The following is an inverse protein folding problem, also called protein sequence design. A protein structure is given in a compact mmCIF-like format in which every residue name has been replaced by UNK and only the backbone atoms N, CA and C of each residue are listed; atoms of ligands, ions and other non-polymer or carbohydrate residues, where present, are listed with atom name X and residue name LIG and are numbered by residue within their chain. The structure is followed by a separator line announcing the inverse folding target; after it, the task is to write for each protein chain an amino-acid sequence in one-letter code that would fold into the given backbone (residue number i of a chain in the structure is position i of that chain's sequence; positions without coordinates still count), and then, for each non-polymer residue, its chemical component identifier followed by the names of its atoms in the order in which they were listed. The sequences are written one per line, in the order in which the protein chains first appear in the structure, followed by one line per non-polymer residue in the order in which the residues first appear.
data_IF_923588277919
#
_entry.id   IF_923588277919
#
_cell.length_a   1.000
_cell.length_b   1.000
_cell.length_c   1.000
_cell.angle_alpha   90.00
_cell.angle_beta   90.00
_cell.angle_gamma   90.00
#
_symmetry.space_group_name_H-M   'P 1'
#
loop_
_entity.id
_entity.type
_entity.pdbx_description
1 polymer ?
#
# COMPACT_ATOMS: atom_id res chain seq x y z
N UNK A 1 -14.01 26.93 2.83
CA UNK A 1 -12.54 26.61 1.68
C UNK A 1 -12.83 25.36 1.49
N UNK A 2 -13.37 25.06 0.17
CA UNK A 2 -13.48 23.88 -0.36
C UNK A 2 -11.90 23.10 -1.12
N UNK A 3 -10.95 22.66 -0.43
CA UNK A 3 -9.67 22.06 -0.40
C UNK A 3 -10.38 21.56 -1.96
N UNK A 4 -9.45 21.94 -2.97
CA UNK A 4 -9.38 21.37 -4.67
C UNK A 4 -8.89 19.83 -4.33
N UNK A 5 -9.66 18.95 -4.76
CA UNK A 5 -8.88 17.17 -4.67
C UNK A 5 -7.72 17.28 -4.88
N UNK A 6 -6.17 16.85 -4.26
CA UNK A 6 -5.00 16.69 -4.78
C UNK A 6 -4.93 16.28 -6.21
N UNK A 7 -3.92 16.47 -7.27
CA UNK A 7 -3.87 16.28 -8.46
C UNK A 7 -3.92 15.07 -8.73
N UNK A 8 -2.97 14.09 -8.13
CA UNK A 8 -3.13 11.98 -7.89
C UNK A 8 -3.97 11.78 -7.73
N UNK A 9 -5.54 12.47 -6.83
CA UNK A 9 -6.37 11.71 -6.45
C UNK A 9 -7.23 11.32 -7.18
N UNK A 10 -7.28 12.99 -8.24
CA UNK A 10 -7.91 12.82 -9.69
C UNK A 10 -7.38 11.79 -10.76
N UNK A 11 -6.17 11.25 -10.69
CA UNK A 11 -5.78 10.12 -11.62
C UNK A 11 -6.96 8.79 -11.58
N UNK A 12 -6.46 8.26 -13.04
CA UNK A 12 -7.03 6.93 -12.88
C UNK A 12 -6.11 5.72 -12.05
N UNK A 13 -6.94 5.09 -10.80
CA UNK A 13 -6.36 4.24 -9.96
C UNK A 13 -5.73 3.41 -10.43
N UNK A 14 -6.26 2.46 -11.53
CA UNK A 14 -5.48 1.68 -12.35
C UNK A 14 -4.30 1.64 -13.24
N UNK A 15 -3.88 2.95 -13.44
CA UNK A 15 -2.80 3.54 -13.84
C UNK A 15 -2.02 3.80 -12.85
N UNK A 16 -2.26 4.31 -11.83
CA UNK A 16 -1.32 4.31 -10.69
C UNK A 16 -0.44 3.36 -10.11
N UNK A 17 -1.65 1.84 -10.06
CA UNK A 17 -1.59 0.64 -9.83
C UNK A 17 -0.32 0.27 -10.54
N UNK A 18 -0.95 0.33 -12.27
CA UNK A 18 0.15 -0.21 -12.97
C UNK A 18 1.66 0.41 -13.22
N UNK A 19 1.70 1.72 -12.94
CA UNK A 19 2.71 2.31 -12.69
C UNK A 19 3.92 1.98 -11.71
N UNK A 20 3.11 1.42 -10.43
CA UNK A 20 3.72 1.26 -9.33
C UNK A 20 4.18 -0.53 -9.35
N UNK A 21 3.78 -1.31 -10.04
CA UNK A 21 4.16 -2.88 -10.52
C UNK A 21 5.41 -2.35 -11.50
N UNK A 22 5.08 -1.64 -12.42
CA UNK A 22 5.87 -1.43 -13.52
C UNK A 22 7.43 -0.83 -13.24
N UNK A 23 6.86 0.32 -12.17
CA UNK A 23 8.10 0.69 -11.72
C UNK A 23 8.91 -0.36 -10.38
N UNK A 24 8.37 -1.17 -10.22
CA UNK A 24 8.43 -2.43 -9.27
C UNK A 24 9.48 -3.38 -10.21
N UNK A 25 8.89 -3.96 -11.22
CA UNK A 25 10.25 -4.82 -12.02
C UNK A 25 11.12 -4.03 -12.83
N UNK A 26 10.90 -2.66 -13.05
CA UNK A 26 12.33 -1.93 -13.83
C UNK A 26 13.50 -1.65 -13.05
N UNK A 27 12.94 -1.49 -11.48
CA UNK A 27 13.97 -1.60 -10.87
C UNK A 27 14.69 -2.45 -10.17
N UNK A 28 14.41 -3.90 -11.31
CA UNK A 28 15.44 -4.71 -10.84
C UNK A 28 16.83 -4.50 -11.86
N UNK A 29 16.24 -3.93 -12.61
CA UNK A 29 17.22 -3.23 -14.07
C UNK A 29 18.46 -2.37 -13.12
N UNK A 30 18.04 -1.97 -12.39
CA UNK A 30 19.16 -0.84 -12.14
C UNK A 30 19.81 -1.44 -10.89
N UNK A 31 21.33 -1.96 -11.43
CA UNK A 31 22.01 -2.15 -10.61
C UNK A 31 23.06 -1.04 -9.45
N UNK A 32 23.04 -0.36 -10.13
CA UNK A 32 24.03 0.96 -9.44
C UNK A 32 22.77 1.77 -8.27
N UNK A 33 23.73 2.21 -7.57
CA UNK A 33 23.15 2.67 -5.96
C UNK A 33 23.25 4.46 -6.80
N UNK A 34 23.48 5.00 -7.08
CA UNK A 34 23.31 6.34 -8.03
C UNK A 34 22.31 6.51 -8.32
N UNK A 35 21.28 5.90 -9.60
CA UNK A 35 20.29 5.92 -10.34
C UNK A 35 19.30 6.09 -9.39
N UNK A 36 19.09 4.89 -9.02
CA UNK A 36 17.98 4.56 -7.77
C UNK A 36 18.10 6.07 -6.61
N UNK A 37 18.61 6.26 -6.37
CA UNK A 37 18.52 7.70 -5.43
C UNK A 37 17.94 8.76 -6.11
N UNK A 38 18.34 8.97 -7.65
CA UNK A 38 17.86 9.94 -8.30
C UNK A 38 16.37 9.73 -8.56
N UNK A 39 16.21 8.71 -8.93
CA UNK A 39 14.51 8.14 -8.95
C UNK A 39 14.01 8.46 -8.01
N UNK A 40 14.27 7.74 -6.95
CA UNK A 40 14.07 7.85 -5.29
C UNK A 40 13.23 9.17 -5.24
N UNK A 41 14.29 10.12 -5.59
CA UNK A 41 14.49 11.90 -4.76
C UNK A 41 12.79 12.57 -6.05
N UNK A 42 13.57 12.14 -7.48
CA UNK A 42 12.52 13.10 -8.20
C UNK A 42 10.64 12.26 -7.89
N UNK A 43 10.77 11.01 -7.83
CA UNK A 43 9.19 10.23 -7.55
C UNK A 43 8.89 10.75 -6.23
N UNK A 44 9.66 11.06 -5.15
CA UNK A 44 9.27 11.68 -3.97
C UNK A 44 8.72 12.95 -3.92
N UNK A 45 9.48 13.94 -4.87
CA UNK A 45 8.80 15.61 -4.94
C UNK A 45 7.68 15.13 -5.68
N UNK A 46 7.79 14.07 -6.64
CA UNK A 46 6.52 14.16 -7.62
C UNK A 46 5.18 13.27 -6.79
N UNK A 47 5.65 13.05 -5.90
CA UNK A 47 4.35 12.47 -4.91
C UNK A 47 4.10 13.31 -3.63
N UNK A 48 5.31 14.07 -3.47
CA UNK A 48 4.75 15.46 -2.57
C UNK A 48 3.84 16.15 -3.29
N UNK A 49 4.37 16.98 -4.29
CA UNK A 49 3.60 17.88 -5.23
C UNK A 49 2.27 17.76 -5.49
N UNK A 50 2.04 15.90 -6.38
CA UNK A 50 0.86 15.60 -7.12
C UNK A 50 0.08 15.33 -5.94
N UNK A 51 0.04 14.43 -4.94
CA UNK A 51 -0.52 14.62 -3.68
C UNK A 51 -0.75 15.71 -2.45
N UNK A 52 -0.15 16.70 -2.93
CA UNK A 52 0.05 17.72 -1.88
C UNK A 52 -0.19 17.00 -0.08
N UNK A 53 0.87 16.33 -0.18
CA UNK A 53 1.59 15.47 0.90
C UNK A 53 2.55 16.07 1.77
N UNK A 54 2.39 16.52 3.04
CA UNK A 54 3.42 17.24 3.69
C UNK A 54 4.69 16.91 3.79
N UNK A 55 5.86 17.34 3.55
CA UNK A 55 6.80 16.48 3.63
C UNK A 55 7.41 15.55 4.75
N UNK A 56 7.23 16.42 6.16
CA UNK A 56 7.22 15.55 7.25
C UNK A 56 6.10 13.91 7.01
N UNK A 57 4.99 13.94 6.48
CA UNK A 57 3.86 13.04 6.55
C UNK A 57 4.15 11.70 5.61
N UNK A 58 4.89 12.57 4.44
CA UNK A 58 5.53 11.02 3.64
C UNK A 58 6.81 10.86 4.15
N UNK A 59 7.87 11.44 4.99
CA UNK A 59 8.88 10.55 5.69
C UNK A 59 8.47 10.10 6.69
N UNK A 60 7.39 9.96 7.63
CA UNK A 60 7.00 9.14 8.50
C UNK A 60 6.27 7.92 7.64
N UNK A 61 5.86 7.94 6.30
CA UNK A 61 4.85 6.76 5.72
C UNK A 61 6.45 6.07 4.83
N UNK A 62 7.16 6.72 4.70
CA UNK A 62 8.48 5.53 3.76
C UNK A 62 8.91 4.96 5.71
N UNK A 63 8.87 5.41 6.61
CA UNK A 63 9.53 4.34 8.05
C UNK A 63 9.91 3.04 8.17
N UNK A 64 8.80 2.39 7.71
CA UNK A 64 8.30 0.88 7.48
C UNK A 64 9.64 0.34 6.32
N UNK A 65 9.61 1.26 5.40
CA UNK A 65 10.61 0.67 3.67
C UNK A 65 11.90 0.95 4.68
N UNK A 66 11.71 2.19 5.14
CA UNK A 66 13.41 2.29 5.66
C UNK A 66 14.10 1.31 6.60
N UNK A 67 13.44 0.99 7.81
CA UNK A 67 13.47 -0.08 8.47
C UNK A 67 13.35 -1.45 7.60
N UNK A 68 12.63 -1.87 7.04
CA UNK A 68 13.14 -2.77 6.00
C UNK A 68 14.26 -2.78 5.34
N UNK A 69 15.03 -1.96 4.57
CA UNK A 69 15.58 -1.38 3.90
C UNK A 69 16.98 -0.93 4.46
N UNK A 70 16.95 -1.24 6.15
CA UNK A 70 18.10 -1.34 6.54
C UNK A 70 18.27 -2.98 7.01
N UNK A 71 17.22 -3.44 7.14
CA UNK A 71 17.10 -4.65 7.27
C UNK A 71 17.82 -5.66 6.51
N UNK A 72 17.68 -5.47 4.68
CA UNK A 72 18.42 -6.07 3.77
C UNK A 72 19.84 -5.71 3.63
N UNK A 73 20.25 -4.13 4.22
CA UNK A 73 21.34 -3.74 4.43
C UNK A 73 22.19 -4.86 5.41
N UNK A 74 21.96 -4.55 6.46
CA UNK A 74 22.47 -5.51 7.42
C UNK A 74 22.55 -7.09 6.90
N UNK A 75 21.67 -7.78 6.77
CA UNK A 75 21.40 -9.14 6.38
C UNK A 75 22.46 -9.35 5.08
N UNK A 76 22.83 -8.43 3.86
CA UNK A 76 23.46 -8.63 2.81
C UNK A 76 24.95 -8.13 3.19
N UNK A 77 25.05 -7.48 4.06
CA UNK A 77 26.65 -7.47 4.82
C UNK A 77 27.05 -7.98 5.67
N UNK A 78 26.23 -9.12 6.20
CA UNK A 78 26.85 -10.27 7.01
C UNK A 78 26.76 -11.64 6.49
N UNK A 79 25.60 -11.49 5.26
CA UNK A 79 25.45 -13.00 5.05
C UNK A 79 26.07 -13.19 3.17
N UNK A 80 26.71 -12.62 2.73
CA UNK A 80 27.08 -12.46 1.50
C UNK A 80 28.57 -12.85 1.87
N UNK A 81 28.81 -13.58 0.55
CA UNK A 81 30.28 -14.00 0.62
C UNK A 81 31.35 -13.05 -0.17
N UNK A 82 32.53 -12.54 0.06
CA UNK A 82 33.19 -11.16 -0.36
C UNK A 82 34.52 -11.24 0.35
N UNK A 83 35.04 -9.69 0.51
CA UNK A 83 35.73 -9.28 1.11
C UNK A 83 35.60 -8.55 1.94
N UNK A 84 36.30 -9.30 3.21
CA UNK A 84 36.11 -8.84 4.52
C UNK A 84 36.61 -7.29 4.71
N UNK A 85 35.64 -6.63 5.06
CA UNK A 85 36.45 -5.00 5.20
C UNK A 85 37.17 -4.69 6.39
N UNK A 86 36.78 -5.63 7.80
CA UNK A 86 37.65 -5.68 8.62
C UNK A 86 37.73 -7.38 8.83
N UNK A 87 39.00 -8.09 8.40
CA UNK A 87 39.49 -9.06 8.99
C UNK A 87 39.58 -9.62 10.32
N UNK A 88 39.76 -8.39 11.75
CA UNK A 88 39.74 -8.67 12.52
C UNK A 88 38.42 -8.85 13.93
N UNK A 89 37.51 -8.41 12.63
CA UNK A 89 35.66 -8.34 13.37
C UNK A 89 35.20 -9.58 13.63
N UNK A 90 34.91 -9.64 15.03
CA UNK A 90 34.18 -10.92 15.28
C UNK A 90 32.77 -11.30 14.40
N UNK A 91 32.35 -10.08 13.61
CA UNK A 91 31.24 -10.21 12.16
C UNK A 91 32.02 -10.14 10.91
N UNK A 92 32.24 -10.67 9.98
CA UNK A 92 32.42 -10.84 8.65
C UNK A 92 31.20 -9.62 7.90
N UNK A 93 32.29 -8.35 8.24
CA UNK A 93 31.46 -7.24 6.62
C UNK A 93 32.05 -7.20 5.50
N UNK A 94 31.01 -7.66 4.48
CA UNK A 94 31.81 -7.77 3.27
C UNK A 94 31.49 -6.61 1.92
N UNK A 95 32.77 -5.53 1.47
CA UNK A 95 31.90 -4.52 0.68
C UNK A 95 30.87 -4.79 -0.41
N UNK A 96 31.48 -6.27 -1.13
CA UNK A 96 29.89 -6.63 -1.98
C UNK A 96 28.78 -6.60 -1.13
N UNK A 97 28.58 -7.17 -0.28
CA UNK A 97 27.15 -7.45 0.82
C UNK A 97 26.63 -5.95 0.68
N UNK A 98 27.65 -4.77 1.47
CA UNK A 98 27.33 -3.88 1.30
C UNK A 98 26.48 -3.14 0.36
N UNK A 99 27.16 -2.89 -0.64
CA UNK A 99 27.05 -2.73 -2.15
C UNK A 99 25.46 -2.91 -2.35
N UNK A 100 25.59 -4.58 -2.72
CA UNK A 100 24.57 -5.04 -3.13
C UNK A 100 22.86 -4.53 -1.79
N UNK A 101 23.08 -4.56 -0.60
CA UNK A 101 22.67 -4.24 0.27
C UNK A 101 21.97 -2.93 0.12
N UNK A 102 22.91 -2.40 -0.05
CA UNK A 102 22.65 -0.48 -0.34
C UNK A 102 21.46 -0.46 -1.45
N UNK A 103 21.52 -0.85 -2.52
CA UNK A 103 21.20 -1.26 -3.66
C UNK A 103 19.52 -1.84 -3.87
N UNK A 104 19.61 -2.48 -2.77
CA UNK A 104 18.35 -3.28 -2.02
C UNK A 104 17.49 -2.48 -1.68
N UNK A 105 18.06 -1.71 -0.61
CA UNK A 105 17.46 -1.21 0.59
C UNK A 105 16.68 0.30 -0.57
N UNK A 106 17.50 0.86 -1.28
CA UNK A 106 16.74 1.83 -2.26
C UNK A 106 15.91 1.21 -2.88
N UNK A 107 16.03 0.56 -3.50
CA UNK A 107 14.83 -0.31 -4.20
C UNK A 107 13.84 -0.24 -3.55
N UNK A 108 13.91 -0.88 -2.13
CA UNK A 108 12.68 -0.96 -1.52
C UNK A 108 11.94 0.93 -1.12
N UNK A 109 12.99 1.53 -0.90
CA UNK A 109 12.46 3.09 -0.80
C UNK A 109 11.41 3.57 -2.29
N UNK A 110 12.59 3.37 -3.50
CA UNK A 110 11.32 3.96 -4.79
C UNK A 110 10.21 2.80 -4.83
N UNK A 111 10.26 1.48 -4.21
CA UNK A 111 8.96 1.16 -4.35
C UNK A 111 8.04 1.99 -3.30
N UNK A 112 8.59 1.66 -2.05
CA UNK A 112 7.35 2.52 -0.91
C UNK A 112 7.35 4.42 -1.31
N UNK A 113 7.97 4.94 -2.30
CA UNK A 113 7.00 5.86 -2.57
C UNK A 113 6.27 5.45 -3.52
N UNK A 114 6.15 4.54 -4.32
CA UNK A 114 4.48 4.56 -5.10
C UNK A 114 3.79 4.07 -4.48
N UNK A 115 4.03 3.24 -3.41
CA UNK A 115 2.98 2.41 -2.83
C UNK A 115 2.64 3.89 -1.70
N UNK A 116 3.32 4.58 -1.35
CA UNK A 116 2.28 5.69 -0.51
C UNK A 116 1.81 6.64 -1.47
N UNK A 117 2.39 6.82 -2.23
CA UNK A 117 1.18 8.04 -3.27
C UNK A 117 -0.07 7.27 -3.85
N UNK A 118 0.20 5.29 -4.11
CA UNK A 118 -0.88 4.99 -4.49
C UNK A 118 -1.67 5.04 -3.59
N UNK A 119 -1.49 4.50 -2.19
CA UNK A 119 -2.04 4.16 -0.84
C UNK A 119 -3.08 6.20 -0.31
N UNK A 120 -2.69 6.74 -0.61
CA UNK A 120 -3.08 8.21 -0.90
C UNK A 120 -3.56 8.72 -1.43
N UNK A 121 -3.61 8.09 -2.88
CA UNK A 121 -4.76 8.81 -3.82
C UNK A 121 -5.64 8.04 -4.28
N UNK A 122 -5.48 6.82 -4.65
CA UNK A 122 -6.49 5.58 -4.79
C UNK A 122 -7.90 5.49 -3.83
N UNK A 123 -8.90 5.96 -4.10
CA UNK A 123 -10.26 5.72 -3.45
C UNK A 123 -10.18 4.27 -3.97
N UNK A 124 -10.47 2.91 -3.01
CA UNK A 124 -10.63 1.68 -3.15
C UNK A 124 -12.28 1.52 -4.35
N UNK A 125 -13.37 2.26 -4.00
CA UNK A 125 -14.68 2.39 -5.02
C UNK A 125 -14.04 2.62 -6.55
N UNK A 126 -13.04 3.76 -6.87
CA UNK A 126 -13.04 3.94 -7.93
C UNK A 126 -11.37 2.84 -8.66
N UNK A 127 -10.46 2.52 -7.60
CA UNK A 127 -10.15 1.39 -8.01
C UNK A 127 -10.60 0.60 -8.66
N UNK A 128 -11.54 -0.32 -8.22
CA UNK A 128 -12.47 -1.27 -8.76
C UNK A 128 -12.91 -0.98 -9.70
N UNK A 129 -13.66 -0.33 -9.59
CA UNK A 129 -14.28 0.32 -11.13
C UNK A 129 -13.57 0.34 -11.92
N UNK A 130 -12.08 0.90 -12.42
CA UNK A 130 -11.19 1.58 -13.11
C UNK A 130 -10.91 -0.23 -13.72
N UNK A 131 -10.26 -1.18 -12.62
CA UNK A 131 -10.14 -2.38 -13.01
C UNK A 131 -11.03 -3.34 -14.13
N UNK A 132 -12.28 -3.38 -13.28
CA UNK A 132 -13.75 -3.51 -14.27
C UNK A 132 -13.39 -3.13 -16.27
N UNK A 133 -13.02 -2.10 -16.01
CA UNK A 133 -13.66 -0.32 -16.84
C UNK A 133 -11.92 -1.56 -17.95
N UNK A 134 -11.05 -1.09 -17.51
CA UNK A 134 -9.43 -1.45 -18.26
C UNK A 134 -8.77 -2.54 -17.83
N UNK A 135 -8.82 -3.26 -16.79
CA UNK A 135 -8.45 -4.54 -16.71
C UNK A 135 -9.48 -6.08 -17.39
N UNK A 136 -10.46 -5.50 -17.43
CA UNK A 136 -11.73 -6.26 -17.65
C UNK A 136 -11.64 -7.20 -16.55
N UNK A 137 -11.68 -6.91 -15.69
CA UNK A 137 -12.06 -7.41 -14.51
C UNK A 137 -13.38 -7.94 -14.19
N UNK A 138 -13.59 -9.49 -14.36
CA UNK A 138 -14.86 -9.70 -13.88
C UNK A 138 -16.17 -8.71 -12.55
N UNK A 139 -17.50 -8.25 -13.28
CA UNK A 139 -18.51 -7.98 -12.58
C UNK A 139 -18.47 -8.48 -11.21
N UNK A 140 -18.65 -9.83 -10.99
CA UNK A 140 -19.00 -10.10 -10.02
C UNK A 140 -17.53 -10.58 -9.09
N UNK A 141 -16.37 -10.23 -9.52
CA UNK A 141 -15.86 -10.23 -8.61
C UNK A 141 -14.95 -8.76 -8.12
N UNK A 142 -15.65 -7.92 -8.60
CA UNK A 142 -15.56 -6.66 -8.39
C UNK A 142 -16.74 -6.14 -7.54
N UNK A 143 -17.89 -6.41 -7.71
CA UNK A 143 -18.71 -6.25 -6.65
C UNK A 143 -18.49 -6.98 -5.16
N UNK A 144 -18.19 -8.32 -5.33
CA UNK A 144 -17.35 -8.98 -4.37
C UNK A 144 -16.56 -8.17 -3.63
N UNK A 145 -15.35 -7.45 -4.09
CA UNK A 145 -14.36 -6.86 -3.65
C UNK A 145 -15.22 -5.82 -2.86
N UNK A 146 -16.19 -4.90 -3.68
CA UNK A 146 -16.42 -3.81 -2.50
C UNK A 146 -17.40 -3.87 -1.77
N UNK A 147 -18.42 -5.30 -1.74
CA UNK A 147 -19.56 -5.60 -0.53
C UNK A 147 -17.85 -5.99 0.10
N UNK A 148 -17.13 -6.95 0.24
CA UNK A 148 -16.25 -7.12 0.88
C UNK A 148 -15.76 -6.05 1.83
N UNK A 149 -15.42 -5.04 1.04
CA UNK A 149 -14.48 -3.27 1.42
C UNK A 149 -15.31 -2.80 2.38
N UNK A 150 -16.68 -2.49 1.94
CA UNK A 150 -17.77 -2.18 3.06
C UNK A 150 -17.80 -2.81 4.42
N UNK A 151 -18.29 -4.26 4.10
CA UNK A 151 -18.31 -4.71 4.89
C UNK A 151 -16.93 -4.62 6.23
N UNK A 152 -15.67 -4.67 5.67
CA UNK A 152 -14.45 -4.23 6.62
C UNK A 152 -14.54 -2.83 7.17
N UNK A 153 -15.09 -1.95 6.60
CA UNK A 153 -15.55 -0.57 6.76
C UNK A 153 -16.40 -0.40 8.10
N UNK A 154 -17.55 -1.77 8.32
CA UNK A 154 -18.59 -1.72 9.22
C UNK A 154 -18.00 -2.79 10.22
N UNK A 155 -16.69 -3.29 10.27
CA UNK A 155 -16.34 -3.86 11.66
C UNK A 155 -15.99 -3.11 12.75
N UNK A 156 -15.25 -2.14 12.57
CA UNK A 156 -15.22 -1.81 13.87
C UNK A 156 -16.16 -0.82 14.36
N UNK A 157 -17.01 -0.33 13.84
CA UNK A 157 -18.46 0.07 14.62
C UNK A 157 -19.41 -1.29 15.10
N UNK A 158 -19.19 -2.27 14.62
CA UNK A 158 -20.05 -3.49 14.94
C UNK A 158 -19.18 -4.40 16.45
N UNK A 159 -17.71 -4.20 16.06
CA UNK A 159 -16.96 -4.64 17.57
C UNK A 159 -17.05 -3.73 18.35
N UNK A 160 -17.07 -2.25 18.04
CA UNK A 160 -17.49 -1.43 19.66
C UNK A 160 -18.70 -1.64 20.43
N UNK A 161 -19.84 -1.89 19.62
CA UNK A 161 -21.09 -2.38 19.80
C UNK A 161 -21.08 -3.72 20.54
N UNK A 162 -20.57 -4.42 19.89
CA UNK A 162 -20.40 -5.99 20.49
C UNK A 162 -19.79 -5.82 21.86
N UNK A 163 -18.79 -5.52 21.70
CA UNK A 163 -17.92 -5.29 23.29
C UNK A 163 -18.53 -4.16 23.92
N UNK A 164 -18.94 -3.53 24.13
CA UNK A 164 -19.86 -2.47 24.80
C UNK A 164 -21.32 -3.31 25.43
N UNK A 165 -22.15 -4.17 24.82
CA UNK A 165 -22.91 -4.83 24.96
C UNK A 165 -22.17 -6.40 25.76
N UNK A 166 -21.36 -7.30 25.45
CA UNK A 166 -21.11 -7.89 26.17
C UNK A 166 -20.24 -7.04 28.02
N UNK A 167 -19.74 -5.66 27.96
CA UNK A 167 -19.47 -5.24 29.41
C UNK A 167 -20.82 -5.03 29.82
N UNK A 168 -22.00 -4.55 29.38
CA UNK A 168 -23.19 -4.37 30.56
C UNK A 168 -23.63 -5.43 30.96
N UNK A 169 -23.62 -7.00 30.19
CA UNK A 169 -23.38 -8.42 31.00
C UNK A 169 -22.40 -8.71 31.62
N UNK A 170 -21.35 -7.63 32.18
CA UNK A 170 -20.38 -8.38 33.69
C UNK A 170 -20.67 -8.27 34.67
N UNK A 171 -20.17 -8.88 35.68
CA UNK A 171 -20.32 -8.68 37.29
C UNK A 171 -19.91 -6.71 37.61
N UNK A 172 -20.30 -6.52 39.06
CA UNK A 172 -20.33 -5.23 39.23
C UNK A 172 -19.09 -5.01 39.56
N UNK A 173 -18.37 -6.88 40.48
CA UNK A 173 -17.11 -7.06 40.60
C UNK A 173 -15.67 -6.46 39.67
N UNK A 174 -16.23 -6.57 38.06
CA UNK A 174 -15.38 -6.35 37.22
C UNK A 174 -15.63 -4.78 36.45
N UNK A 175 -16.90 -4.25 36.57
CA UNK A 175 -17.38 -3.53 36.20
C UNK A 175 -16.12 -2.12 36.88
N UNK A 176 -15.70 -2.29 37.80
CA UNK A 176 -14.84 -1.32 39.15
C UNK A 176 -13.84 -1.79 38.54
N UNK A 177 -13.02 -2.32 37.96
CA UNK A 177 -11.91 -2.15 37.29
C UNK A 177 -11.89 -1.77 35.67
N UNK A 178 -12.84 -1.27 34.86
CA UNK A 178 -12.78 -0.58 33.75
C UNK A 178 -13.39 0.80 33.66
N UNK A 179 -13.70 1.61 34.93
CA UNK A 179 -14.55 3.17 35.01
C UNK A 179 -13.62 4.07 34.60
N UNK A 180 -12.15 3.69 34.77
CA UNK A 180 -10.82 4.73 34.24
C UNK A 180 -11.02 4.83 33.15
N UNK A 181 -11.77 3.89 32.05
CA UNK A 181 -11.21 3.95 30.23
C UNK A 181 -12.68 4.43 29.57
N UNK A 182 -12.39 4.87 28.39
CA UNK A 182 -13.54 4.70 27.38
C UNK A 182 -14.05 4.03 26.64
N UNK A 183 -13.12 2.84 26.55
CA UNK A 183 -13.49 1.22 26.06
C UNK A 183 -13.53 0.60 26.98
N UNK A 184 -14.46 -0.42 27.03
CA UNK A 184 -14.34 -1.42 28.06
C UNK A 184 -13.25 -2.55 28.47
N UNK A 185 -12.44 -2.93 29.23
CA UNK A 185 -11.93 -3.43 29.69
C UNK A 185 -12.41 -5.13 29.59
N UNK A 186 -12.14 -5.52 28.30
CA UNK A 186 -12.56 -7.37 29.17
C UNK A 186 -11.53 -8.34 28.95
N UNK A 187 -11.37 -9.62 29.23
CA UNK A 187 -10.95 -10.37 29.81
C UNK A 187 -11.07 -11.12 28.67
N UNK A 188 -9.46 -12.35 27.81
CA UNK A 188 -9.17 -12.83 26.43
C UNK A 188 -10.08 -13.83 26.23
N UNK A 189 -11.04 -14.25 27.37
CA UNK A 189 -12.35 -15.17 26.89
C UNK A 189 -13.68 -14.35 26.76
N UNK A 190 -13.78 -12.89 27.32
CA UNK A 190 -15.25 -12.37 26.61
C UNK A 190 -14.78 -11.65 25.52
N UNK A 191 -13.31 -11.63 24.87
CA UNK A 191 -13.11 -10.96 23.95
C UNK A 191 -13.20 -12.07 22.73
N UNK A 192 -12.73 -13.02 22.89
CA UNK A 192 -13.13 -14.47 22.35
C UNK A 192 -14.86 -14.49 21.86
N UNK A 193 -15.42 -14.12 23.13
CA UNK A 193 -17.18 -14.66 22.70
C UNK A 193 -17.48 -12.96 21.64
N UNK A 194 -17.14 -12.09 22.03
CA UNK A 194 -17.20 -10.63 21.10
C UNK A 194 -16.80 -11.39 19.65
N UNK A 195 -15.53 -11.57 19.61
CA UNK A 195 -14.60 -12.38 18.22
C UNK A 195 -15.89 -12.99 17.20
N UNK A 196 -16.12 -14.39 18.02
CA UNK A 196 -17.50 -15.26 17.77
C UNK A 196 -18.75 -14.23 17.32
N UNK A 197 -19.08 -13.55 18.30
CA UNK A 197 -20.47 -12.57 17.78
C UNK A 197 -20.44 -12.63 16.43
N UNK A 198 -19.24 -11.31 16.08
CA UNK A 198 -18.79 -10.49 15.11
C UNK A 198 -18.80 -11.44 13.97
N UNK A 199 -18.38 -12.48 14.39
CA UNK A 199 -18.12 -13.97 13.04
C UNK A 199 -19.14 -14.17 12.62
N UNK A 200 -20.39 -14.62 13.54
CA UNK A 200 -21.88 -14.37 13.63
C UNK A 200 -22.35 -13.36 12.75
N UNK A 201 -22.51 -13.00 12.81
CA UNK A 201 -23.08 -11.48 12.37
C UNK A 201 -22.51 -11.05 11.08
N UNK A 202 -21.30 -11.39 10.99
CA UNK A 202 -20.78 -10.71 9.59
C UNK A 202 -21.21 -11.79 8.86
N UNK A 203 -21.43 -13.22 8.20
CA UNK A 203 -21.41 -14.44 7.65
C UNK A 203 -23.10 -13.88 7.88
N UNK A 204 -24.07 -13.58 8.64
CA UNK A 204 -25.30 -13.52 7.85
C UNK A 204 -25.76 -12.01 7.39
N UNK A 205 -24.80 -11.03 7.46
CA UNK A 205 -24.93 -9.90 6.74
C UNK A 205 -24.45 -10.46 5.23
N UNK A 206 -23.76 -11.29 5.26
CA UNK A 206 -22.76 -11.34 3.64
C UNK A 206 -23.75 -12.36 3.37
N UNK A 207 -24.47 -13.44 3.79
CA UNK A 207 -25.77 -13.56 3.01
C UNK A 207 -26.78 -12.92 2.81
N UNK A 208 -27.39 -12.09 3.71
CA UNK A 208 -28.13 -11.29 3.30
C UNK A 208 -27.69 -10.50 2.04
N UNK A 209 -26.54 -9.86 2.27
CA UNK A 209 -25.85 -8.96 0.62
C UNK A 209 -26.03 -9.50 -0.70
N UNK A 210 -25.56 -11.19 -0.75
CA UNK A 210 -25.79 -12.19 -1.78
C UNK A 210 -26.95 -11.99 -2.18
N UNK A 211 -28.15 -12.80 -1.17
CA UNK A 211 -29.02 -12.81 -1.84
C UNK A 211 -29.47 -11.45 -2.33
N UNK A 212 -29.19 -10.59 -1.98
CA UNK A 212 -29.53 -8.86 -2.52
C UNK A 212 -29.03 -9.01 -3.75
N UNK A 213 -28.26 -8.88 -3.83
CA UNK A 213 -27.28 -8.92 -4.89
C UNK A 213 -27.41 -9.61 -6.21
N UNK A 214 -27.92 -11.45 -5.80
CA UNK A 214 -28.64 -12.42 -6.62
C UNK A 214 -30.35 -11.56 -7.38
N UNK A 215 -31.21 -11.67 -6.42
CA UNK A 215 -32.10 -10.64 -6.22
C UNK A 215 -31.98 -9.98 -7.48
N UNK A 216 -31.27 -9.15 -7.31
CA UNK A 216 -31.20 -7.45 -8.06
C UNK A 216 -30.53 -7.80 -9.58
N UNK A 217 -30.65 -9.41 -9.47
CA UNK A 217 -30.22 -9.84 -10.71
C UNK A 217 -28.70 -10.15 -11.27
N UNK A 218 -27.68 -10.08 -10.33
CA UNK A 218 -26.13 -10.10 -10.28
C UNK A 218 -26.33 -11.76 -10.75
N UNK A 219 -25.58 -11.52 -12.14
CA UNK A 219 -25.25 -12.85 -12.99
C UNK A 219 -24.18 -12.49 -13.79
N UNK A 220 -23.82 -13.59 -14.44
CA UNK A 220 -22.64 -13.28 -15.53
C UNK A 220 -23.61 -12.50 -16.97
N UNK A 221 -23.23 -11.71 -17.40
CA UNK A 221 -23.25 -10.57 -18.92
C UNK A 221 -22.90 -9.92 -18.58
N UNK A 222 -22.87 -8.50 -19.57
CA UNK A 222 -22.60 -7.52 -20.11
C UNK A 222 -23.42 -6.72 -18.70
N UNK A 223 -22.65 -5.23 -18.41
CA UNK A 223 -22.91 -4.77 -17.72
C UNK A 223 -23.29 -3.42 -17.80
N UNK A 224 -23.72 -2.49 -17.19
CA UNK A 224 -23.46 -0.90 -17.32
C UNK A 224 -22.81 -0.14 -16.16
N UNK A 225 -21.65 0.89 -16.13
CA UNK A 225 -20.92 1.13 -15.01
C UNK A 225 -21.80 2.50 -14.49
N UNK A 226 -21.96 2.76 -13.22
CA UNK A 226 -22.30 3.75 -12.76
C UNK A 226 -21.15 4.67 -11.98
N UNK A 227 -20.89 6.01 -12.53
CA UNK A 227 -19.95 6.73 -12.51
C UNK A 227 -18.51 5.96 -13.27
N UNK A 228 -18.23 6.05 -14.48
CA UNK A 228 -17.27 5.43 -14.93
C UNK A 228 -15.92 6.23 -14.45
N UNK A 229 -14.87 5.40 -14.52
CA UNK A 229 -13.76 5.81 -14.50
C UNK A 229 -12.86 6.31 -15.99
N UNK A 230 -12.80 7.82 -16.34
CA UNK A 230 -12.11 7.83 -18.07
C UNK A 230 -10.88 7.78 -17.26
N UNK A 231 -10.27 7.36 -18.57
CA UNK A 231 -8.67 7.58 -19.37
C UNK A 231 -8.64 9.28 -19.55
N UNK A 232 -8.09 10.07 -19.06
CA UNK A 232 -7.80 11.17 -19.37
C UNK A 232 -6.25 11.43 -20.16
N UNK A 233 -6.65 12.34 -20.68
CA UNK A 233 -4.64 12.80 -21.65
C UNK A 233 -4.00 13.19 -19.83
N UNK A 234 -3.97 13.68 -19.15
CA UNK A 234 -3.42 13.50 -18.37
C UNK A 234 -3.01 12.32 -17.33
N UNK A 235 -3.28 11.39 -17.19
CA UNK A 235 -3.01 10.49 -17.12
C UNK A 235 -1.75 9.59 -18.16
N UNK A 236 -2.06 10.49 -19.10
CA UNK A 236 -0.82 9.68 -20.52
C UNK A 236 0.43 10.46 -20.20
N UNK A 237 0.02 11.86 -19.48
CA UNK A 237 1.29 12.16 -19.07
C UNK A 237 1.90 12.33 -17.70
N UNK A 238 1.42 11.61 -17.07
CA UNK A 238 2.07 11.04 -16.21
C UNK A 238 2.63 9.58 -16.44
N UNK A 239 2.13 9.01 -16.96
CA UNK A 239 2.91 7.55 -17.59
C UNK A 239 4.40 7.89 -18.28
N UNK A 240 4.21 9.16 -19.05
CA UNK A 240 5.19 9.74 -19.84
C UNK A 240 6.64 9.96 -19.13
N UNK A 241 6.03 11.17 -18.18
CA UNK A 241 6.77 11.49 -17.22
C UNK A 241 7.39 10.29 -15.87
N UNK A 242 6.82 9.46 -15.93
CA UNK A 242 7.54 8.56 -15.06
C UNK A 242 8.45 7.32 -16.11
N UNK A 243 8.02 7.23 -17.39
CA UNK A 243 8.73 6.60 -18.12
C UNK A 243 9.88 7.05 -17.97
N UNK A 244 9.87 8.41 -18.70
CA UNK A 244 11.26 9.30 -18.75
C UNK A 244 12.07 9.27 -17.99
N UNK A 245 11.52 9.05 -16.50
CA UNK A 245 12.66 9.62 -15.10
C UNK A 245 12.81 8.03 -15.13
N UNK A 246 12.51 7.03 -14.99
CA UNK A 246 13.03 5.53 -15.39
C UNK A 246 13.66 5.55 -16.65
N UNK A 247 13.57 5.93 -18.02
CA UNK A 247 14.44 5.77 -18.99
C UNK A 247 15.72 6.54 -18.43
N UNK A 248 15.35 7.86 -18.35
CA UNK A 248 16.68 8.42 -17.54
C UNK A 248 18.05 7.89 -16.30
N UNK A 249 17.20 7.13 -15.65
CA UNK A 249 18.03 6.76 -14.67
C UNK A 249 18.92 5.37 -15.39
N UNK A 250 17.83 4.55 -16.28
CA UNK A 250 18.76 3.35 -16.79
C UNK A 250 20.14 4.07 -17.90
N UNK A 251 20.24 5.14 -18.15
CA UNK A 251 20.92 5.87 -19.25
C UNK A 251 21.90 6.18 -18.06
N UNK A 252 21.75 7.19 -16.85
CA UNK A 252 22.71 7.52 -15.92
C UNK A 252 24.27 6.39 -15.79
N UNK A 253 24.12 4.91 -16.07
CA UNK A 253 25.25 4.43 -15.55
C UNK A 253 26.06 4.17 -17.29
N UNK A 254 25.41 4.06 -18.33
CA UNK A 254 25.66 4.17 -19.27
C UNK A 254 26.62 5.00 -19.85
N UNK A 255 26.10 6.53 -19.48
CA UNK A 255 26.99 7.94 -19.42
C UNK A 255 28.40 7.58 -19.44
N UNK A 256 28.19 7.35 -17.45
CA UNK A 256 29.23 7.00 -17.12
C UNK A 256 29.95 6.48 -17.24
N UNK A 257 30.10 5.30 -17.79
CA UNK A 257 31.15 4.13 -18.51
C UNK A 257 31.32 4.89 -19.93
N UNK A 258 31.05 5.90 -20.41
CA UNK A 258 31.80 6.44 -21.62
C UNK A 258 32.35 7.48 -21.73
N UNK A 259 33.15 7.86 -20.06
CA UNK A 259 34.04 8.71 -20.24
C UNK A 259 35.56 7.73 -20.27
N UNK A 260 36.57 7.91 -21.04
CA UNK A 260 37.70 6.95 -21.12
C UNK A 260 38.55 7.55 -19.64
N UNK A 261 38.91 6.37 -19.20
CA UNK A 261 40.19 6.44 -18.30
C UNK A 261 40.99 7.27 -18.84
#
# INVERSE_FOLDING_TARGET
MSRSAPWLVRRNPSVLLALVLALSVLTLLLTEPLPLVALYGALAVGACVGARLHPWRFARAQVPFLLFGTGLVVVNALARPGEPLWPDAPVRVTAEGLSIGVVLALRALVIGVGAVAFATSAEPRRLVVSLVQHARLSPRIAYALLAGHRLLGELPRQWRTITRAHAVRLPVSERRRGRASREPRLGVRALARCAFTLLVVSIRSSERTAFALESRGLGPGPRTVWRPVALGWPDGALVAGVALLAWLALLAPRAAGALPA
#
